data_IF_779066965427
#
_entry.id   IF_779066965427
#
_cell.length_a   1.000
_cell.length_b   1.000
_cell.length_c   1.000
_cell.angle_alpha   90.00
_cell.angle_beta   90.00
_cell.angle_gamma   90.00
#
_symmetry.space_group_name_H-M   'P 1'
#
loop_
_entity.id
_entity.type
_entity.pdbx_description
1 polymer ?
#
# COMPACT_ATOMS: atom_id res chain seq x y z
N UNK A 1 -33.96 29.68 -47.65
CA UNK A 1 -33.78 28.31 -46.90
C UNK A 1 -33.25 28.54 -45.98
N UNK A 2 -33.48 28.10 -44.51
CA UNK A 2 -32.80 27.71 -43.75
C UNK A 2 -31.39 26.62 -43.52
N UNK A 3 -30.43 26.80 -43.24
CA UNK A 3 -29.44 26.06 -42.98
C UNK A 3 -29.12 25.69 -41.69
N UNK A 4 -29.47 24.72 -40.99
CA UNK A 4 -29.13 24.23 -39.62
C UNK A 4 -27.51 23.90 -39.61
N UNK A 5 -26.96 24.54 -39.05
CA UNK A 5 -25.70 23.98 -38.49
C UNK A 5 -25.36 22.97 -37.12
N UNK A 6 -25.11 22.33 -37.22
CA UNK A 6 -24.80 21.21 -35.90
C UNK A 6 -22.80 21.48 -35.88
N UNK A 7 -23.11 22.58 -34.92
CA UNK A 7 -21.50 22.26 -34.44
C UNK A 7 -21.32 20.98 -33.63
N UNK A 8 -20.38 20.25 -33.85
CA UNK A 8 -19.96 19.42 -32.59
C UNK A 8 -18.57 19.49 -32.24
N UNK A 9 -18.65 20.69 -31.06
CA UNK A 9 -17.56 20.80 -29.84
C UNK A 9 -16.94 19.60 -29.13
N UNK A 10 -16.25 19.20 -29.54
CA UNK A 10 -15.26 18.47 -27.94
C UNK A 10 -14.96 19.32 -27.30
N UNK A 11 -15.80 19.12 -26.17
CA UNK A 11 -15.10 18.85 -24.44
C UNK A 11 -14.29 17.84 -24.20
N UNK A 12 -13.39 18.77 -24.15
CA UNK A 12 -12.04 17.76 -22.91
C UNK A 12 -12.06 18.63 -21.57
N UNK A 13 -12.48 17.38 -20.61
CA UNK A 13 -12.31 17.85 -19.25
C UNK A 13 -11.22 16.94 -18.66
N UNK A 14 -9.69 17.44 -18.08
CA UNK A 14 -8.68 16.62 -17.29
C UNK A 14 -9.39 16.69 -15.87
N UNK A 15 -9.61 15.03 -15.42
CA UNK A 15 -9.56 15.38 -13.99
C UNK A 15 -8.71 14.30 -13.24
N UNK A 16 -7.74 14.02 -12.32
CA UNK A 16 -7.08 13.64 -11.37
C UNK A 16 -7.66 12.11 -11.20
N UNK A 17 -7.37 11.73 -11.93
CA UNK A 17 -8.04 9.81 -11.50
C UNK A 17 -8.19 9.59 -10.27
N UNK A 18 -6.78 10.21 -9.51
CA UNK A 18 -6.91 9.74 -7.93
C UNK A 18 -7.85 10.03 -7.01
N UNK A 19 -8.90 11.01 -7.65
CA UNK A 19 -9.90 11.62 -6.46
C UNK A 19 -10.97 10.73 -7.30
N UNK A 20 -10.99 9.85 -8.06
CA UNK A 20 -12.71 9.70 -8.44
C UNK A 20 -12.51 8.10 -7.74
N UNK A 21 -13.66 8.35 -6.83
CA UNK A 21 -14.43 7.15 -6.49
C UNK A 21 -15.63 6.49 -7.57
N UNK A 22 -15.47 5.32 -7.09
CA UNK A 22 -16.62 4.26 -7.58
C UNK A 22 -18.16 5.09 -7.96
N UNK A 23 -18.34 5.48 -6.77
CA UNK A 23 -19.62 6.29 -7.47
C UNK A 23 -19.85 7.55 -8.32
N UNK A 24 -19.05 8.29 -8.10
CA UNK A 24 -18.85 9.40 -9.44
C UNK A 24 -18.29 8.81 -10.41
N UNK A 25 -17.57 7.73 -10.94
CA UNK A 25 -17.14 6.74 -12.74
C UNK A 25 -18.82 6.22 -12.69
N UNK A 26 -19.69 5.87 -11.98
CA UNK A 26 -20.72 5.47 -12.57
C UNK A 26 -21.43 6.84 -12.63
N UNK A 27 -21.83 7.84 -11.67
CA UNK A 27 -22.37 9.06 -12.23
C UNK A 27 -21.72 9.82 -13.60
N UNK A 28 -20.56 9.16 -14.13
CA UNK A 28 -20.46 9.83 -15.11
C UNK A 28 -20.56 8.92 -16.55
N UNK A 29 -20.63 7.55 -16.12
CA UNK A 29 -21.83 6.49 -16.76
C UNK A 29 -23.14 6.78 -17.39
N UNK A 30 -23.84 7.37 -16.43
CA UNK A 30 -25.35 8.14 -16.19
C UNK A 30 -25.57 9.09 -17.10
N UNK A 31 -24.48 9.88 -17.29
CA UNK A 31 -24.30 10.89 -18.38
C UNK A 31 -24.10 10.84 -19.47
N UNK A 32 -23.77 9.41 -20.11
CA UNK A 32 -23.35 9.06 -21.25
C UNK A 32 -21.88 10.25 -21.25
N UNK A 33 -21.00 9.93 -20.54
CA UNK A 33 -19.66 11.20 -20.75
C UNK A 33 -18.33 10.11 -20.42
N UNK A 34 -18.81 8.92 -20.29
CA UNK A 34 -18.23 7.87 -20.54
C UNK A 34 -18.47 6.61 -20.95
N UNK A 35 -17.93 5.70 -22.40
CA UNK A 35 -18.73 5.01 -22.06
C UNK A 35 -18.24 3.25 -21.54
N UNK A 36 -19.12 2.43 -21.62
CA UNK A 36 -19.31 1.53 -20.77
C UNK A 36 -17.56 0.21 -20.51
N UNK A 37 -16.57 0.72 -21.69
CA UNK A 37 -15.64 0.12 -21.63
C UNK A 37 -14.57 0.89 -21.02
N UNK A 38 -14.73 2.28 -21.06
CA UNK A 38 -14.36 3.27 -20.30
C UNK A 38 -13.82 3.40 -18.68
N UNK A 39 -15.66 2.89 -18.57
CA UNK A 39 -15.98 2.87 -17.13
C UNK A 39 -15.79 1.38 -16.12
N UNK A 40 -15.62 -0.19 -16.82
CA UNK A 40 -14.65 -0.96 -16.55
C UNK A 40 -13.64 -0.97 -16.98
N UNK A 41 -12.75 -0.14 -17.23
CA UNK A 41 -11.81 0.17 -17.38
C UNK A 41 -11.07 0.53 -16.06
N UNK A 42 -11.30 2.07 -15.84
CA UNK A 42 -11.48 2.67 -15.03
C UNK A 42 -11.94 2.13 -13.59
N UNK A 43 -12.41 1.30 -13.31
CA UNK A 43 -13.12 0.49 -11.87
C UNK A 43 -12.00 -0.26 -11.20
N UNK A 44 -11.04 -1.16 -12.57
CA UNK A 44 -10.27 -1.94 -12.81
C UNK A 44 -8.79 -1.46 -12.09
N UNK A 45 -8.32 -0.05 -12.44
CA UNK A 45 -7.77 0.68 -12.36
C UNK A 45 -7.66 1.75 -10.87
N UNK A 46 -9.10 1.95 -10.67
CA UNK A 46 -9.37 1.95 -9.07
C UNK A 46 -9.30 0.66 -7.81
N UNK A 47 -9.04 -0.39 -8.32
CA UNK A 47 -9.38 -0.95 -7.80
C UNK A 47 -7.60 -1.91 -7.06
N UNK A 48 -6.59 -1.71 -8.32
CA UNK A 48 -5.32 -1.65 -8.28
C UNK A 48 -4.73 -0.87 -7.45
N UNK A 49 -5.54 0.07 -7.59
CA UNK A 49 -4.92 1.68 -6.42
C UNK A 49 -5.29 1.21 -4.91
N UNK A 50 -6.63 0.87 -5.04
CA UNK A 50 -7.39 0.70 -3.43
C UNK A 50 -5.99 -0.71 -3.11
N UNK A 51 -5.87 -1.89 -4.10
CA UNK A 51 -4.72 -3.01 -3.15
C UNK A 51 -3.16 -2.38 -2.65
N UNK A 52 -3.00 -1.25 -3.84
CA UNK A 52 -1.60 -0.62 -3.47
C UNK A 52 -1.53 0.25 -1.67
N UNK A 53 -3.01 1.19 -1.42
CA UNK A 53 -2.94 1.62 -0.06
C UNK A 53 -3.09 0.36 0.57
N UNK A 54 -3.79 -0.58 0.35
CA UNK A 54 -4.13 -1.73 1.20
C UNK A 54 -2.19 -2.46 1.57
N UNK A 55 -1.60 -2.15 1.08
CA UNK A 55 -0.10 -2.62 0.89
C UNK A 55 0.11 -1.38 2.10
N UNK A 56 0.23 -0.09 1.59
CA UNK A 56 0.99 0.87 2.25
C UNK A 56 0.36 0.91 3.95
N UNK A 57 -0.95 0.48 4.05
CA UNK A 57 -1.39 0.11 5.12
C UNK A 57 -0.84 -0.93 6.07
N UNK A 58 -0.15 -2.29 5.41
CA UNK A 58 0.77 -3.00 6.06
C UNK A 58 1.25 -2.48 6.44
N UNK A 59 2.33 -1.75 5.46
CA UNK A 59 3.63 -1.16 5.97
C UNK A 59 3.67 -0.38 7.10
N UNK A 60 2.47 0.54 7.31
CA UNK A 60 2.67 0.97 8.35
C UNK A 60 2.43 0.38 9.97
N UNK A 61 2.43 -0.94 9.13
CA UNK A 61 1.29 -1.78 10.86
C UNK A 61 2.61 -2.14 11.00
N UNK A 62 3.53 -2.85 10.28
CA UNK A 62 4.92 -3.15 10.23
C UNK A 62 6.27 -1.74 10.91
N UNK A 63 5.52 -0.96 10.78
CA UNK A 63 6.54 0.24 10.97
C UNK A 63 6.23 0.32 12.94
N UNK A 64 4.87 -0.07 13.06
CA UNK A 64 4.62 0.01 14.38
C UNK A 64 5.12 -1.35 15.15
N UNK A 65 4.81 -2.64 14.79
CA UNK A 65 5.43 -3.96 15.00
C UNK A 65 7.04 -3.51 15.24
N UNK A 66 7.56 -3.14 14.96
CA UNK A 66 9.33 -2.26 14.57
C UNK A 66 9.49 -1.81 15.95
N UNK A 67 9.06 -0.77 15.68
CA UNK A 67 8.95 0.14 17.05
C UNK A 67 8.71 -0.56 19.11
N UNK A 68 7.64 -1.55 18.57
CA UNK A 68 7.12 -2.40 20.18
C UNK A 68 8.58 -2.94 19.81
N UNK A 69 8.81 -3.91 18.80
CA UNK A 69 10.14 -4.56 19.15
C UNK A 69 11.60 -3.92 19.80
N UNK A 70 11.68 -2.88 19.51
CA UNK A 70 12.99 -2.03 19.76
C UNK A 70 13.16 -1.44 21.31
N UNK A 71 11.62 -1.58 21.20
CA UNK A 71 11.30 -0.89 23.11
C UNK A 71 11.29 -1.98 23.92
N UNK A 72 10.83 -3.54 23.54
CA UNK A 72 11.05 -4.61 24.76
C UNK A 72 12.39 -5.66 24.02
N UNK A 73 13.32 -4.88 23.04
CA UNK A 73 15.10 -4.96 23.03
C UNK A 73 15.75 -4.11 24.34
N UNK A 74 14.94 -2.97 24.64
CA UNK A 74 16.13 -2.11 24.81
C UNK A 74 15.45 -2.47 26.63
N UNK A 75 14.13 -2.87 26.88
CA UNK A 75 13.71 -3.29 28.52
C UNK A 75 14.70 -4.85 28.46
N UNK A 76 14.97 -5.74 27.80
CA UNK A 76 15.72 -6.71 27.96
C UNK A 76 17.07 -6.67 27.98
N UNK A 77 17.64 -5.97 27.67
CA UNK A 77 18.58 -4.98 27.20
C UNK A 77 18.79 -4.10 28.99
N UNK A 78 18.28 -3.53 29.47
CA UNK A 78 18.06 -3.18 30.49
C UNK A 78 18.45 -4.10 31.87
N UNK A 79 17.52 -4.83 31.44
CA UNK A 79 17.22 -6.07 32.45
C UNK A 79 18.54 -7.29 32.64
N UNK A 80 19.35 -7.39 31.73
CA UNK A 80 20.62 -7.82 31.06
C UNK A 80 21.67 -7.69 32.08
N UNK A 81 21.62 -6.49 32.06
CA UNK A 81 22.63 -5.47 32.82
C UNK A 81 23.28 -5.97 34.08
N UNK A 82 22.22 -5.86 34.89
CA UNK A 82 22.85 -6.33 36.26
C UNK A 82 22.92 -8.02 36.57
N UNK A 83 21.90 -9.08 35.71
CA UNK A 83 22.40 -10.39 36.04
C UNK A 83 23.73 -10.52 35.83
N UNK A 84 24.28 -11.70 37.04
CA UNK A 84 25.37 -12.73 36.90
C UNK A 84 25.30 -13.68 35.77
N UNK A 85 26.36 -14.23 36.03
CA UNK A 85 26.81 -15.05 34.88
C UNK A 85 26.79 -16.62 35.06
N UNK A 86 26.57 -16.99 36.12
CA UNK A 86 26.45 -17.89 37.21
C UNK A 86 24.96 -18.41 37.90
N UNK A 87 24.61 -19.28 38.05
CA UNK A 87 23.27 -19.58 38.79
C UNK A 87 22.02 -19.69 38.30
N UNK A 88 20.98 -19.12 39.36
CA UNK A 88 19.78 -19.06 38.53
C UNK A 88 19.83 -17.50 37.89
N UNK A 89 20.68 -16.37 37.92
CA UNK A 89 20.97 -15.47 37.20
C UNK A 89 21.71 -16.14 36.41
N UNK A 90 22.27 -16.57 35.80
CA UNK A 90 23.07 -17.21 34.44
C UNK A 90 22.03 -17.83 34.05
N UNK A 91 21.03 -18.74 34.10
CA UNK A 91 20.16 -19.44 33.66
C UNK A 91 19.08 -18.29 33.11
N UNK A 92 18.33 -17.22 34.16
CA UNK A 92 17.90 -16.14 33.91
C UNK A 92 18.35 -15.47 32.37
N UNK A 93 19.90 -14.82 32.37
CA UNK A 93 20.15 -14.37 31.35
C UNK A 93 20.09 -15.26 30.08
N UNK A 94 20.46 -16.41 29.95
CA UNK A 94 20.34 -17.17 28.84
C UNK A 94 18.55 -17.04 28.25
N UNK A 95 17.85 -17.35 29.76
CA UNK A 95 16.60 -17.28 28.77
C UNK A 95 16.09 -15.37 27.90
N UNK A 96 16.55 -14.55 28.41
CA UNK A 96 16.94 -13.45 27.93
C UNK A 96 17.43 -13.21 26.52
N UNK A 97 18.39 -13.90 26.53
CA UNK A 97 18.89 -14.13 25.22
C UNK A 97 18.21 -14.67 24.59
N UNK A 98 17.25 -15.97 24.50
CA UNK A 98 16.70 -16.51 23.57
C UNK A 98 15.70 -15.75 22.88
N UNK A 99 15.09 -14.86 24.00
CA UNK A 99 14.19 -13.80 23.54
C UNK A 99 14.64 -12.88 22.82
N UNK A 100 15.95 -12.48 22.77
CA UNK A 100 16.23 -11.18 22.34
C UNK A 100 16.91 -11.97 20.32
N UNK A 101 16.89 -12.79 20.35
CA UNK A 101 17.52 -13.71 19.30
C UNK A 101 15.87 -13.89 18.65
N UNK A 102 14.73 -14.59 19.22
CA UNK A 102 13.60 -14.41 18.55
C UNK A 102 13.27 -13.28 18.36
N UNK A 103 13.27 -12.26 18.70
CA UNK A 103 12.58 -10.51 18.52
C UNK A 103 13.97 -10.16 17.17
N UNK A 104 14.97 -10.70 16.93
CA UNK A 104 15.57 -10.75 15.77
C UNK A 104 15.29 -11.24 14.86
N UNK A 105 14.81 -12.13 14.90
CA UNK A 105 14.12 -13.04 13.70
C UNK A 105 12.80 -12.88 13.45
N UNK A 106 12.33 -12.13 14.04
CA UNK A 106 10.72 -11.48 13.31
C UNK A 106 11.03 -10.37 13.00
N UNK A 107 12.05 -9.19 13.22
CA UNK A 107 12.72 -8.15 12.46
C UNK A 107 12.80 -8.24 11.47
N UNK A 108 13.80 -9.89 11.12
CA UNK A 108 14.02 -10.09 9.43
C UNK A 108 13.10 -10.20 8.91
N UNK A 109 12.02 -10.88 9.24
CA UNK A 109 11.02 -11.39 8.54
C UNK A 109 9.74 -10.43 8.75
N UNK A 110 9.98 -9.13 9.27
CA UNK A 110 9.10 -7.85 9.29
C UNK A 110 9.81 -7.07 7.97
N UNK A 111 11.40 -7.02 8.07
CA UNK A 111 11.65 -6.54 6.96
C UNK A 111 11.57 -7.24 5.39
N UNK A 112 11.65 -8.52 5.08
CA UNK A 112 11.05 -8.93 4.22
C UNK A 112 10.26 -9.23 3.36
N UNK A 113 8.74 -9.09 4.71
CA UNK A 113 7.65 -8.84 4.17
C UNK A 113 7.41 -6.93 3.72
N UNK A 114 8.17 -6.46 4.45
CA UNK A 114 7.77 -4.82 4.25
C UNK A 114 8.81 -4.67 2.08
N UNK A 115 9.29 -5.26 2.23
CA UNK A 115 10.33 -5.57 0.98
C UNK A 115 9.36 -6.05 -0.13
N UNK A 116 8.44 -6.80 0.48
CA UNK A 116 7.22 -7.30 -0.66
C UNK A 116 6.46 -6.42 -1.17
N UNK A 117 6.03 -6.28 -0.20
CA UNK A 117 4.80 -5.16 -0.16
C UNK A 117 5.27 -4.05 -1.12
N UNK A 118 5.88 -3.28 -0.70
CA UNK A 118 7.02 -2.20 -1.62
C UNK A 118 7.28 -2.95 -2.98
N UNK A 119 7.63 -4.17 -3.31
CA UNK A 119 7.67 -4.37 -4.95
C UNK A 119 6.18 -4.32 -5.01
N UNK A 120 4.79 -5.30 -4.12
CA UNK A 120 3.19 -5.38 -4.75
C UNK A 120 2.84 -4.16 -4.86
N UNK A 121 3.42 -2.80 -4.45
CA UNK A 121 2.87 -2.00 -4.88
C UNK A 121 3.41 -0.85 -5.83
N UNK A 122 4.60 -0.96 -6.64
CA UNK A 122 5.37 -0.93 -7.94
C UNK A 122 4.93 -1.43 -8.59
N UNK A 123 4.40 -2.87 -8.35
CA UNK A 123 4.01 -3.38 -9.75
C UNK A 123 2.49 -3.02 -9.85
N UNK A 124 1.59 -2.83 -9.06
CA UNK A 124 0.31 -2.28 -9.04
C UNK A 124 0.10 -0.93 -9.35
N UNK A 125 1.08 -0.11 -9.25
CA UNK A 125 1.22 1.03 -9.86
C UNK A 125 1.68 1.09 -11.29
N UNK A 126 2.60 0.26 -11.76
CA UNK A 126 2.86 0.09 -13.10
C UNK A 126 1.75 -0.64 -13.92
N UNK A 127 0.86 -1.53 -13.07
CA UNK A 127 0.11 -1.77 -13.95
C UNK A 127 -1.20 -0.98 -14.42
N UNK A 128 -1.10 -0.10 -13.34
CA UNK A 128 -2.77 1.24 -12.86
C UNK A 128 -2.17 1.93 -14.40
N UNK A 129 -1.10 2.63 -14.43
CA UNK A 129 -0.28 3.65 -15.24
C UNK A 129 -0.67 3.01 -16.32
N UNK A 130 0.33 1.79 -16.60
CA UNK A 130 -0.10 1.02 -18.28
C UNK A 130 -1.80 0.96 -18.38
N UNK A 131 -2.73 0.61 -18.00
CA UNK A 131 -3.86 0.70 -18.28
C UNK A 131 -4.73 2.24 -18.75
N UNK A 132 -4.01 2.93 -17.96
CA UNK A 132 -4.28 4.32 -18.20
C UNK A 132 -3.57 5.09 -19.29
N UNK A 133 -1.87 4.75 -19.68
CA UNK A 133 -1.57 5.06 -20.75
C UNK A 133 -2.11 4.67 -21.78
N UNK A 134 -2.46 3.71 -22.09
CA UNK A 134 -3.13 2.84 -23.71
C UNK A 134 -4.78 3.70 -24.21
N UNK A 135 -4.74 4.43 -23.35
CA UNK A 135 -6.32 5.50 -23.53
C UNK A 135 -5.77 6.56 -24.21
N UNK A 136 -4.62 6.89 -23.92
CA UNK A 136 -4.25 8.18 -24.57
C UNK A 136 -3.39 8.42 -26.00
N UNK A 137 -3.80 6.75 -26.72
CA UNK A 137 -3.14 7.01 -28.31
C UNK A 137 -4.55 6.54 -29.37
N UNK A 138 -5.80 6.46 -28.99
CA UNK A 138 -7.13 6.53 -29.58
C UNK A 138 -7.85 7.34 -29.86
#
# INVERSE_FOLDING_TARGET
MLFSVRERRRTSRHEQVQSLTGEKLQNYLRKRLLDAATVEKLQAVLHLLRQAEEAQRQIKQIDRQREAIYKQQTQIQGNLKPLGREGDEGALRARYVAELNTLEDTLKALQAQEAQLHQQIADLEAQAAEMLAKDGNA
#
